data_IF_606803153099
#
_entry.id   IF_606803153099
#
_cell.length_a   1.000
_cell.length_b   1.000
_cell.length_c   1.000
_cell.angle_alpha   90.00
_cell.angle_beta   90.00
_cell.angle_gamma   90.00
#
_symmetry.space_group_name_H-M   'P 1'
#
loop_
_entity.id
_entity.type
_entity.pdbx_description
1 polymer ?
#
# COMPACT_ATOMS: atom_id res chain seq x y z
N UNK A 1 -5.33 -12.19 -56.98
CA UNK A 1 -4.04 -12.90 -56.48
C UNK A 1 -3.25 -11.63 -56.21
N UNK A 2 -2.15 -10.53 -56.72
CA UNK A 2 -1.62 -9.95 -56.10
C UNK A 2 -2.33 -9.19 -55.12
N UNK A 3 -3.18 -8.53 -54.91
CA UNK A 3 -3.97 -7.80 -54.26
C UNK A 3 -3.73 -8.24 -52.32
N UNK A 4 -4.38 -9.54 -52.64
CA UNK A 4 -4.13 -10.70 -51.71
C UNK A 4 -2.81 -11.05 -50.61
N UNK A 5 -1.91 -11.13 -51.32
CA UNK A 5 -0.87 -11.04 -50.86
C UNK A 5 -0.27 -9.59 -50.16
N UNK A 6 -0.54 -8.55 -50.37
CA UNK A 6 -0.16 -7.62 -49.71
C UNK A 6 -0.95 -7.49 -48.77
N UNK A 7 -2.46 -7.77 -48.50
CA UNK A 7 -3.12 -7.80 -47.18
C UNK A 7 -2.52 -9.23 -46.35
N UNK A 8 -1.94 -10.02 -46.55
CA UNK A 8 -1.38 -11.10 -45.61
C UNK A 8 0.16 -10.79 -45.20
N UNK A 9 0.75 -9.28 -45.92
CA UNK A 9 2.30 -9.27 -46.16
C UNK A 9 1.82 -8.04 -44.71
N UNK A 10 1.20 -7.38 -44.37
CA UNK A 10 0.61 -6.21 -44.14
C UNK A 10 0.12 -6.95 -42.28
N UNK A 11 -0.76 -8.16 -42.45
CA UNK A 11 -1.54 -8.86 -41.17
C UNK A 11 -0.24 -8.80 -40.59
N UNK A 12 0.92 -9.64 -41.20
CA UNK A 12 2.12 -10.32 -40.41
C UNK A 12 2.85 -9.38 -39.85
N UNK A 13 2.77 -8.21 -40.32
CA UNK A 13 3.83 -7.19 -39.72
C UNK A 13 3.41 -6.93 -38.47
N UNK A 14 2.34 -6.80 -38.27
CA UNK A 14 1.60 -6.29 -36.92
C UNK A 14 1.91 -7.85 -35.76
N UNK A 15 2.11 -8.65 -36.02
CA UNK A 15 1.90 -9.62 -34.80
C UNK A 15 3.53 -10.07 -34.14
N UNK A 16 4.76 -8.59 -34.54
CA UNK A 16 5.84 -9.19 -34.03
C UNK A 16 6.08 -7.62 -33.00
N UNK A 17 5.61 -6.75 -32.66
CA UNK A 17 5.47 -5.91 -31.72
C UNK A 17 4.31 -5.71 -30.23
N UNK A 18 4.68 -6.81 -29.64
CA UNK A 18 3.90 -7.06 -28.51
C UNK A 18 4.23 -8.12 -27.38
N UNK A 19 5.70 -7.94 -26.94
CA UNK A 19 6.37 -7.94 -26.03
C UNK A 19 7.16 -6.76 -25.72
N UNK A 20 6.90 -6.07 -24.93
CA UNK A 20 7.53 -5.18 -23.90
C UNK A 20 8.59 -6.07 -23.24
N UNK A 21 10.18 -6.49 -23.89
CA UNK A 21 10.77 -7.25 -23.54
C UNK A 21 11.28 -6.00 -22.63
N UNK A 22 11.13 -6.22 -21.07
CA UNK A 22 12.03 -5.47 -20.47
C UNK A 22 12.95 -6.49 -20.16
N UNK A 23 14.37 -6.20 -20.74
CA UNK A 23 15.71 -6.55 -20.85
C UNK A 23 15.93 -6.86 -19.12
N UNK A 24 15.46 -5.74 -17.93
CA UNK A 24 16.19 -5.40 -16.56
C UNK A 24 14.60 -5.32 -16.04
N UNK A 25 13.93 -6.36 -15.44
CA UNK A 25 12.91 -6.44 -14.91
C UNK A 25 13.60 -5.89 -13.42
N UNK A 26 14.47 -5.91 -13.01
CA UNK A 26 15.25 -5.01 -11.36
C UNK A 26 16.34 -3.58 -12.11
N UNK A 27 15.69 -2.78 -12.07
CA UNK A 27 17.08 -1.58 -11.72
C UNK A 27 17.81 -2.37 -11.10
N UNK A 28 19.11 -2.00 -12.03
CA UNK A 28 20.65 -2.20 -11.25
C UNK A 28 20.28 -1.94 -10.25
N UNK A 29 20.93 -3.19 -9.35
CA UNK A 29 21.34 -2.83 -7.68
C UNK A 29 22.25 -1.71 -7.60
N UNK A 30 21.56 -0.81 -7.84
CA UNK A 30 22.20 0.40 -6.61
C UNK A 30 23.16 -0.24 -5.64
N UNK A 31 24.29 -0.34 -6.06
CA UNK A 31 25.15 -0.39 -4.94
C UNK A 31 25.45 1.26 -4.02
N UNK A 32 24.95 0.80 -2.81
CA UNK A 32 24.30 1.86 -1.94
C UNK A 32 25.68 1.95 -1.29
N UNK A 33 26.66 2.00 -1.57
CA UNK A 33 27.84 1.94 -0.51
C UNK A 33 27.52 2.52 0.57
N UNK A 34 27.27 2.20 2.10
CA UNK A 34 27.20 2.79 3.43
C UNK A 34 27.97 3.53 3.23
N UNK A 35 27.48 4.89 3.57
CA UNK A 35 29.00 5.95 3.73
C UNK A 35 29.38 6.09 5.45
N UNK A 36 29.89 5.39 5.81
CA UNK A 36 30.46 4.92 6.66
C UNK A 36 31.10 6.11 7.45
N UNK A 37 31.47 7.20 6.67
CA UNK A 37 32.34 8.78 7.51
C UNK A 37 30.99 9.38 8.19
N UNK A 38 29.71 9.18 8.15
CA UNK A 38 28.95 9.75 8.92
C UNK A 38 28.56 8.78 10.27
N UNK A 39 29.21 7.89 10.30
CA UNK A 39 29.19 7.52 11.36
C UNK A 39 30.16 7.73 12.69
N UNK A 40 28.97 8.02 13.89
CA UNK A 40 30.39 9.55 14.82
C UNK A 40 31.32 8.77 15.76
N UNK A 41 31.17 7.25 15.40
CA UNK A 41 32.18 6.27 16.07
C UNK A 41 33.50 6.20 15.55
N UNK A 42 33.88 4.45 15.89
CA UNK A 42 34.78 3.97 15.28
C UNK A 42 34.33 2.64 14.30
N UNK A 43 34.03 3.11 12.92
CA UNK A 43 33.14 1.70 12.25
C UNK A 43 33.55 0.61 12.35
N UNK A 44 34.75 0.12 12.35
CA UNK A 44 35.36 -1.26 12.66
C UNK A 44 35.21 -2.06 13.82
N UNK A 45 35.40 -0.77 14.53
CA UNK A 45 35.20 -1.42 16.02
C UNK A 45 33.64 -1.90 16.39
N UNK A 46 32.38 -0.42 15.65
CA UNK A 46 31.19 -0.97 15.58
C UNK A 46 30.56 -2.38 14.82
N UNK A 47 31.40 -2.69 13.66
CA UNK A 47 30.73 -4.14 12.95
C UNK A 47 31.36 -5.18 14.20
N UNK A 48 33.16 -4.81 14.69
CA UNK A 48 32.91 -6.50 15.24
C UNK A 48 32.37 -6.60 16.36
N UNK A 49 31.66 -5.64 17.01
CA UNK A 49 31.20 -5.99 18.64
C UNK A 49 29.91 -5.58 18.74
N UNK A 50 29.34 -4.79 18.02
CA UNK A 50 28.02 -3.94 17.82
C UNK A 50 27.46 -4.23 16.59
N UNK A 51 27.39 -5.06 15.67
CA UNK A 51 26.43 -5.25 14.45
C UNK A 51 25.89 -6.21 14.38
N UNK A 52 24.21 -5.39 14.23
CA UNK A 52 23.71 -6.79 14.68
C UNK A 52 23.66 -8.03 13.93
N UNK A 53 23.58 -9.37 14.85
CA UNK A 53 23.29 -10.36 14.18
C UNK A 53 21.78 -10.12 13.30
N UNK A 54 21.93 -10.55 11.84
CA UNK A 54 20.61 -10.18 11.04
C UNK A 54 20.28 -11.88 10.73
N UNK A 55 20.94 -12.73 11.28
CA UNK A 55 20.05 -13.96 11.35
C UNK A 55 18.86 -14.18 11.69
N UNK A 56 17.53 -14.43 10.66
CA UNK A 56 16.48 -14.10 10.60
C UNK A 56 16.13 -15.60 11.04
N UNK A 57 15.21 -15.84 11.88
CA UNK A 57 14.81 -16.78 12.86
C UNK A 57 13.74 -17.36 11.87
N UNK A 58 13.55 -18.41 11.52
CA UNK A 58 12.74 -19.19 10.46
C UNK A 58 11.11 -18.33 11.13
N UNK A 59 10.63 -18.34 10.10
CA UNK A 59 8.72 -17.47 10.11
C UNK A 59 7.88 -19.00 10.43
N UNK A 60 7.53 -18.53 11.75
CA UNK A 60 6.97 -20.17 12.35
C UNK A 60 5.68 -19.87 12.57
N UNK A 61 5.16 -18.68 11.99
CA UNK A 61 3.68 -17.96 11.85
C UNK A 61 3.23 -18.43 10.29
N UNK A 62 2.41 -19.42 10.15
CA UNK A 62 1.88 -19.77 8.87
C UNK A 62 0.72 -18.75 8.27
N UNK A 63 -0.03 -17.95 9.56
CA UNK A 63 -0.93 -17.42 9.04
C UNK A 63 -0.60 -15.19 8.68
N UNK A 64 -1.44 -15.52 7.55
CA UNK A 64 -1.85 -13.95 7.04
C UNK A 64 -2.16 -12.98 7.40
N UNK A 65 -1.93 -11.94 8.08
CA UNK A 65 -2.39 -11.00 8.68
C UNK A 65 -3.07 -10.06 7.34
N UNK A 66 -4.15 -8.92 7.81
CA UNK A 66 -5.19 -8.00 7.06
C UNK A 66 -4.43 -6.46 7.47
N UNK A 67 -4.02 -5.60 6.84
CA UNK A 67 -4.04 -4.42 7.09
C UNK A 67 -5.31 -3.76 6.38
N UNK A 68 -6.28 -3.39 7.25
CA UNK A 68 -7.39 -2.36 6.77
C UNK A 68 -6.71 -0.43 6.63
N UNK A 69 -6.70 0.01 5.59
CA UNK A 69 -6.20 1.37 5.11
C UNK A 69 -7.73 2.22 5.08
N UNK A 70 -7.51 2.55 6.17
CA UNK A 70 -9.07 3.57 6.56
C UNK A 70 -8.39 5.18 6.08
N UNK A 71 -9.32 5.06 4.83
CA UNK A 71 -8.85 6.68 4.11
C UNK A 71 -9.72 7.74 4.83
N UNK A 72 -9.44 8.66 5.45
CA UNK A 72 -10.49 9.11 6.42
C UNK A 72 -9.94 10.88 6.42
N UNK A 73 -10.71 11.82 7.22
CA UNK A 73 -10.00 13.08 7.48
C UNK A 73 -11.02 13.54 8.95
N UNK A 74 -10.19 14.37 9.84
CA UNK A 74 -10.86 14.69 10.92
C UNK A 74 -12.07 15.60 10.47
N UNK A 75 -12.66 15.89 9.77
CA UNK A 75 -13.39 17.06 9.72
C UNK A 75 -14.67 16.31 8.78
N UNK A 76 -14.66 14.99 8.55
CA UNK A 76 -15.64 14.04 7.75
C UNK A 76 -16.56 13.38 9.15
N UNK A 77 -17.63 14.18 8.79
CA UNK A 77 -18.48 13.47 9.67
C UNK A 77 -19.32 11.69 9.68
N UNK A 78 -18.82 11.33 8.61
CA UNK A 78 -19.20 9.95 8.60
C UNK A 78 -18.05 8.74 8.56
N UNK A 79 -16.61 9.37 9.20
CA UNK A 79 -15.57 8.62 9.07
C UNK A 79 -15.24 7.88 10.38
N UNK A 80 -16.42 8.67 11.67
CA UNK A 80 -16.04 7.87 12.75
C UNK A 80 -16.28 6.69 12.75
N UNK A 81 -17.81 6.60 12.02
CA UNK A 81 -18.38 5.43 12.05
C UNK A 81 -17.39 4.44 11.24
N UNK A 82 -17.11 4.72 10.07
CA UNK A 82 -15.76 3.62 9.80
C UNK A 82 -14.59 3.39 10.54
N UNK A 83 -14.07 4.24 11.16
CA UNK A 83 -13.09 3.53 12.32
C UNK A 83 -13.50 2.92 13.86
N UNK A 84 -14.97 2.60 14.28
CA UNK A 84 -15.34 1.84 14.64
C UNK A 84 -15.25 0.76 14.31
N UNK A 85 -16.02 0.28 13.21
CA UNK A 85 -15.75 -0.98 12.20
C UNK A 85 -14.69 -1.21 12.28
N UNK A 86 -13.42 -0.75 11.77
CA UNK A 86 -12.33 -0.78 11.98
C UNK A 86 -11.67 -1.40 13.00
N UNK A 87 -11.92 -0.38 14.38
CA UNK A 87 -11.71 -0.93 15.50
C UNK A 87 -12.38 -2.57 16.11
N UNK A 88 -13.60 -2.69 15.81
CA UNK A 88 -14.20 -3.85 16.17
C UNK A 88 -13.35 -5.02 15.74
N UNK A 89 -13.00 -4.90 14.45
CA UNK A 89 -12.27 -6.05 13.33
C UNK A 89 -10.85 -6.08 14.16
N UNK A 90 -10.22 -5.52 14.43
CA UNK A 90 -8.96 -5.20 15.21
C UNK A 90 -9.34 -6.29 16.54
N UNK A 91 -9.82 -5.20 16.83
CA UNK A 91 -10.30 -6.21 18.84
C UNK A 91 -10.77 -7.69 18.63
N UNK A 92 -11.85 -7.81 17.25
CA UNK A 92 -12.03 -9.95 17.29
C UNK A 92 -10.60 -10.13 16.85
N UNK A 93 -9.57 -9.61 16.39
CA UNK A 93 -8.25 -10.30 15.45
C UNK A 93 -7.20 -9.67 15.97
N UNK A 94 -6.78 -8.85 17.66
CA UNK A 94 -5.96 -8.34 17.90
C UNK A 94 -4.13 -8.44 17.18
N UNK A 95 -4.14 -9.97 16.96
CA UNK A 95 -2.45 -10.36 16.82
C UNK A 95 -2.34 -10.24 14.55
N UNK A 96 -4.08 -10.39 13.98
CA UNK A 96 -3.57 -10.50 12.61
C UNK A 96 -4.45 -9.31 11.86
N UNK A 97 -4.99 -8.53 12.65
CA UNK A 97 -5.46 -7.29 11.77
C UNK A 97 -5.10 -6.07 12.35
N UNK A 98 -4.36 -5.37 11.25
CA UNK A 98 -3.67 -3.92 11.40
C UNK A 98 -4.93 -2.72 11.22
N UNK A 99 -4.32 -1.18 11.61
CA UNK A 99 -5.19 -0.46 11.16
C UNK A 99 -4.57 0.62 11.10
N UNK A 100 -4.45 1.26 9.92
CA UNK A 100 -3.70 2.31 9.26
C UNK A 100 -4.97 3.34 8.86
N UNK A 101 -4.97 4.62 9.36
CA UNK A 101 -5.46 6.13 9.25
C UNK A 101 -4.48 6.45 8.46
N UNK A 102 -5.43 6.24 7.14
CA UNK A 102 -4.48 7.87 6.18
C UNK A 102 -5.53 9.16 5.65
N UNK A 103 -5.21 10.69 6.35
CA UNK A 103 -5.54 11.03 5.83
C UNK A 103 -5.29 11.92 4.44
N UNK A 104 -6.45 11.31 3.77
CA UNK A 104 -6.06 11.84 2.02
C UNK A 104 -7.85 11.11 1.51
N UNK A 105 -8.07 12.07 0.43
CA UNK A 105 -9.49 12.05 -0.44
C UNK A 105 -9.04 11.26 -1.49
N UNK A 106 -9.80 10.98 -2.10
CA UNK A 106 -9.74 10.46 -3.66
C UNK A 106 -9.01 11.35 -4.44
N UNK A 107 -8.64 13.15 -4.08
CA UNK A 107 -7.92 14.08 -4.95
C UNK A 107 -7.01 14.13 -4.01
N UNK A 108 -6.45 13.63 -3.00
CA UNK A 108 -5.35 14.19 -1.90
C UNK A 108 -6.04 15.01 -1.26
N UNK A 109 -5.97 16.13 -1.52
CA UNK A 109 -6.40 17.09 0.02
C UNK A 109 -8.05 17.24 -0.61
N UNK A 110 -9.10 17.48 0.69
CA UNK A 110 -10.25 18.03 0.82
C UNK A 110 -10.09 18.61 1.83
N UNK A 111 -12.00 18.96 1.79
CA UNK A 111 -12.26 19.71 2.81
C UNK A 111 -12.60 19.01 4.39
N UNK A 112 -12.29 17.99 4.25
CA UNK A 112 -12.27 16.43 5.57
C UNK A 112 -11.01 16.60 6.17
N UNK A 113 -9.70 16.63 5.52
CA UNK A 113 -8.88 17.12 5.99
C UNK A 113 -7.79 18.50 5.90
N UNK A 114 -8.80 19.33 5.72
CA UNK A 114 -8.37 20.75 5.82
C UNK A 114 -8.29 20.96 7.41
N UNK A 115 -7.22 22.06 8.21
CA UNK A 115 -7.23 22.29 9.62
C UNK A 115 -8.29 23.78 9.55
N UNK A 116 -8.78 23.77 10.27
CA UNK A 116 -10.58 24.75 10.72
C UNK A 116 -10.12 25.05 11.73
N UNK A 117 -9.28 25.81 12.03
CA UNK A 117 -9.27 26.60 13.90
C UNK A 117 -10.10 26.88 14.33
N UNK A 118 -11.01 27.71 13.77
CA UNK A 118 -12.04 28.77 13.87
C UNK A 118 -13.42 27.43 14.36
N UNK A 119 -13.33 26.15 14.57
CA UNK A 119 -13.93 24.99 14.92
C UNK A 119 -13.29 24.01 15.56
N UNK A 120 -12.15 24.21 15.98
CA UNK A 120 -11.27 23.19 17.23
C UNK A 120 -10.48 22.44 15.86
N UNK A 121 -10.53 22.39 14.49
CA UNK A 121 -9.79 21.13 14.16
C UNK A 121 -8.14 22.24 13.80
N UNK A 122 -7.37 21.89 14.86
CA UNK A 122 -6.33 22.93 14.71
C UNK A 122 -4.80 22.56 14.17
N UNK A 123 -5.10 20.74 13.90
CA UNK A 123 -3.81 19.78 13.75
C UNK A 123 -3.79 19.54 12.29
N UNK A 124 -3.30 19.69 11.82
CA UNK A 124 -3.02 18.64 10.15
C UNK A 124 -2.44 17.37 10.63
N UNK A 125 -3.30 16.22 10.28
CA UNK A 125 -2.97 14.68 9.54
C UNK A 125 -2.55 14.66 8.90
N UNK A 126 -2.26 15.33 7.49
CA UNK A 126 -1.80 15.05 6.23
C UNK A 126 -0.22 14.84 6.47
N UNK A 127 0.14 14.39 5.31
CA UNK A 127 1.17 13.89 4.71
C UNK A 127 1.04 13.62 3.49
N UNK A 128 2.78 14.05 2.67
CA UNK A 128 2.74 14.12 1.45
C UNK A 128 2.38 12.32 0.93
N UNK A 129 2.81 11.54 1.34
CA UNK A 129 2.35 9.91 0.81
C UNK A 129 1.43 9.65 1.03
N UNK A 130 0.63 9.63 2.27
CA UNK A 130 -0.77 9.93 2.31
C UNK A 130 -1.78 10.26 1.25
N UNK A 131 -1.14 11.76 0.96
CA UNK A 131 -2.22 12.46 -0.14
C UNK A 131 -1.88 11.77 -1.11
N UNK A 132 -0.38 11.76 -2.59
CA UNK A 132 0.04 10.96 -3.26
C UNK A 132 -0.89 9.25 -3.67
N UNK A 133 -0.70 8.93 -2.56
CA UNK A 133 -1.32 7.42 -2.27
C UNK A 133 -3.08 7.51 -2.50
N UNK A 134 -3.43 8.68 -2.57
CA UNK A 134 -4.92 9.43 -2.59
C UNK A 134 -5.35 9.70 -3.77
N UNK A 135 -4.54 10.31 -4.76
CA UNK A 135 -4.34 11.03 -5.55
C UNK A 135 -4.19 9.32 -6.58
N UNK A 136 -3.20 8.56 -6.71
CA UNK A 136 -3.02 7.40 -7.38
C UNK A 136 -4.06 7.08 -6.83
N UNK A 137 -4.93 6.08 -6.04
CA UNK A 137 -6.36 5.07 -5.81
C UNK A 137 -7.35 6.48 -6.52
N UNK A 138 -7.05 7.98 -6.63
CA UNK A 138 -8.85 8.42 -6.76
C UNK A 138 -8.71 8.75 -8.28
N UNK A 139 -7.49 8.55 -9.05
CA UNK A 139 -7.39 9.27 -10.42
C UNK A 139 -6.48 8.28 -11.29
N UNK A 140 -5.99 7.40 -10.67
CA UNK A 140 -4.65 7.26 -11.38
C UNK A 140 -4.51 5.60 -11.75
N UNK A 141 -5.07 5.19 -10.77
CA UNK A 141 -5.29 3.63 -10.69
C UNK A 141 -7.22 3.44 -11.13
N UNK A 142 -7.12 2.81 -12.64
CA UNK A 142 -8.61 2.80 -12.79
C UNK A 142 -9.25 1.87 -12.09
N UNK A 143 -9.96 1.46 -12.27
CA UNK A 143 -11.67 1.15 -11.36
C UNK A 143 -10.88 0.70 -10.05
N UNK A 144 -9.84 1.49 -9.23
CA UNK A 144 -9.78 1.21 -7.73
C UNK A 144 -11.12 1.00 -6.82
N UNK A 145 -12.07 1.97 -7.09
CA UNK A 145 -12.96 2.18 -6.29
C UNK A 145 -13.11 3.40 -5.17
N UNK A 146 -11.74 4.13 -5.53
CA UNK A 146 -11.69 5.20 -4.47
C UNK A 146 -12.69 6.43 -4.90
N UNK A 147 -13.86 6.80 -4.52
CA UNK A 147 -14.67 7.91 -4.97
C UNK A 147 -14.59 8.96 -3.95
N UNK A 148 -14.60 8.72 -2.29
CA UNK A 148 -14.74 9.64 -1.19
C UNK A 148 -15.04 8.63 0.17
N UNK A 149 -14.49 9.95 0.75
CA UNK A 149 -14.54 9.22 2.67
C UNK A 149 -15.42 9.25 3.10
N UNK A 150 -15.61 8.23 4.06
CA UNK A 150 -14.61 7.14 4.37
C UNK A 150 -15.10 5.92 3.61
N UNK A 151 -13.65 5.62 2.94
CA UNK A 151 -13.69 4.25 2.43
C UNK A 151 -11.99 3.46 2.60
N UNK A 152 -12.41 2.54 2.42
CA UNK A 152 -10.61 1.74 2.57
C UNK A 152 -10.85 0.57 1.38
N UNK A 153 -9.26 0.09 2.22
CA UNK A 153 -8.62 -1.08 1.12
C UNK A 153 -8.24 -2.37 2.29
N UNK A 154 -8.60 -3.59 2.17
CA UNK A 154 -7.46 -4.61 2.69
C UNK A 154 -6.54 -5.07 2.22
N UNK A 155 -5.18 -5.01 2.74
CA UNK A 155 -4.04 -5.60 1.79
C UNK A 155 -4.21 -4.84 0.27
N UNK A 156 -4.97 -3.87 0.30
CA UNK A 156 -5.14 -3.49 -1.29
C UNK A 156 -5.25 -4.44 -2.12
N UNK A 157 -6.38 -5.42 -2.09
CA UNK A 157 -6.09 -6.44 -2.58
C UNK A 157 -7.66 -6.36 -3.40
N UNK A 158 -7.37 -6.29 -4.84
CA UNK A 158 -9.14 -6.22 -5.50
C UNK A 158 -9.74 -7.28 -5.58
N UNK A 159 -10.81 -7.09 -5.44
CA UNK A 159 -12.01 -7.53 -5.08
C UNK A 159 -13.26 -7.18 -5.81
N UNK A 160 -13.63 -8.01 -6.75
CA UNK A 160 -14.80 -7.60 -7.48
C UNK A 160 -14.59 -6.74 -8.54
N UNK A 161 -13.26 -6.71 -8.67
CA UNK A 161 -12.81 -5.65 -9.83
C UNK A 161 -12.63 -4.05 -9.22
N UNK A 162 -12.56 -4.05 -8.05
CA UNK A 162 -12.07 -2.91 -7.24
C UNK A 162 -10.99 -3.07 -6.31
N UNK A 163 -10.53 -1.61 -5.51
CA UNK A 163 -9.70 -2.09 -4.16
C UNK A 163 -9.67 -1.84 -3.26
N UNK A 164 -10.99 -0.37 -3.02
CA UNK A 164 -11.57 0.16 -2.19
C UNK A 164 -13.04 -0.44 -2.23
N UNK A 165 -13.62 -0.26 -0.83
CA UNK A 165 -15.08 -0.43 -0.40
C UNK A 165 -15.52 0.49 0.69
N UNK A 166 -16.67 0.61 0.72
CA UNK A 166 -17.07 1.38 2.06
C UNK A 166 -16.93 0.40 3.36
N UNK A 167 -17.02 0.96 4.48
CA UNK A 167 -16.57 -0.14 5.55
C UNK A 167 -17.58 -1.25 6.10
N UNK A 168 -18.78 -1.26 5.27
CA UNK A 168 -19.46 -2.44 5.18
C UNK A 168 -19.16 -4.01 4.94
N UNK A 169 -18.22 -3.45 3.55
CA UNK A 169 -17.49 -4.52 3.01
C UNK A 169 -16.59 -5.15 3.94
N UNK A 170 -16.15 -4.26 4.97
CA UNK A 170 -14.76 -4.65 5.25
C UNK A 170 -14.39 -6.04 5.98
N UNK A 171 -15.67 -6.15 7.29
CA UNK A 171 -15.82 -7.74 7.59
C UNK A 171 -15.51 -8.74 7.05
N UNK A 172 -15.76 -8.75 5.24
CA UNK A 172 -15.80 -9.82 4.18
C UNK A 172 -14.27 -9.79 4.17
N UNK A 173 -14.14 -8.55 3.26
CA UNK A 173 -12.65 -8.79 2.96
C UNK A 173 -11.88 -8.69 4.06
N UNK A 174 -11.53 -8.53 5.50
CA UNK A 174 -10.78 -9.11 6.53
C UNK A 174 -10.63 -10.72 6.24
N UNK A 175 -12.02 -11.14 6.57
CA UNK A 175 -12.10 -12.34 6.63
C UNK A 175 -11.65 -13.45 5.42
N UNK A 176 -12.06 -12.82 3.96
CA UNK A 176 -11.16 -13.59 3.17
C UNK A 176 -9.13 -13.22 3.14
N UNK A 177 -9.15 -12.49 3.54
CA UNK A 177 -7.41 -11.82 3.88
C UNK A 177 -7.30 -13.29 4.76
N UNK A 178 -7.72 -13.01 6.32
CA UNK A 178 -7.48 -13.97 7.13
C UNK A 178 -7.38 -15.57 6.58
N UNK A 179 -8.40 -15.74 5.88
CA UNK A 179 -8.83 -17.37 5.29
C UNK A 179 -7.73 -17.57 4.12
N UNK A 180 -7.12 -16.73 3.41
CA UNK A 180 -6.09 -16.70 2.31
C UNK A 180 -4.57 -17.42 2.48
N UNK A 181 -4.43 -18.20 2.12
CA UNK A 181 -2.40 -18.60 2.36
C UNK A 181 -1.53 -17.37 2.46
N UNK A 182 -0.51 -17.54 3.70
CA UNK A 182 0.18 -16.72 3.35
C UNK A 182 1.02 -16.95 1.91
N UNK A 183 1.49 -15.67 1.53
CA UNK A 183 2.00 -15.69 0.62
C UNK A 183 3.30 -14.77 0.47
N UNK A 184 4.00 -14.24 1.59
CA UNK A 184 5.46 -13.62 1.67
C UNK A 184 5.11 -13.52 3.16
N UNK A 185 6.41 -13.54 3.64
CA UNK A 185 6.48 -13.55 5.13
C UNK A 185 7.51 -12.58 5.32
N UNK A 186 7.59 -11.31 6.29
CA UNK A 186 8.47 -10.38 6.73
C UNK A 186 8.72 -10.43 7.44
N UNK A 187 9.99 -10.47 8.26
CA UNK A 187 10.82 -9.83 9.48
C UNK A 187 11.61 -8.79 9.39
N UNK A 188 11.10 -8.21 10.63
CA UNK A 188 12.34 -7.14 10.46
C UNK A 188 12.78 -6.68 12.00
N UNK A 189 14.00 -6.97 11.84
CA UNK A 189 14.90 -6.69 13.65
C UNK A 189 15.61 -4.99 13.22
N UNK A 190 14.76 -4.28 14.41
CA UNK A 190 15.49 -3.04 15.01
C UNK A 190 16.26 -2.98 15.95
N UNK A 191 17.81 -2.65 15.43
CA UNK A 191 18.66 -2.41 16.53
C UNK A 191 18.82 -0.95 16.83
N UNK A 192 18.52 -0.16 17.61
CA UNK A 192 18.60 0.77 18.64
C UNK A 192 20.27 1.75 19.51
#
# INVERSE_FOLDING_TARGET
MKKLIYAVIVGLGFIGTSCDHVENPFPPAVNVDLDTTIYPGNWSDYVANEWPDFTLLPNDDPDRNALIEDYTGHNCPACPAAATVAHALHEANPSRVFISSVHSSNLGMSSFQSVIASIGYTIDFTNENGLDLGIYFGTTLANSGFFANPSGTVNRTNEGGEYFSAQGNWSTRVNNVLASPLKVSIKAKLNY
#
